data_IF_501961928349
#
_entry.id   IF_501961928349
#
_cell.length_a   1.000
_cell.length_b   1.000
_cell.length_c   1.000
_cell.angle_alpha   90.00
_cell.angle_beta   90.00
_cell.angle_gamma   90.00
#
_symmetry.space_group_name_H-M   'P 1'
#
loop_
_entity.id
_entity.type
_entity.pdbx_description
1 polymer ?
#
# COMPACT_ATOMS: atom_id res chain seq x y z
N UNK A 1 -3.55 4.75 10.55
CA UNK A 1 -4.12 5.47 11.79
C UNK A 1 -3.87 7.02 11.77
N UNK A 2 -4.23 7.97 11.79
CA UNK A 2 -4.24 9.10 12.63
C UNK A 2 -2.88 9.42 13.26
N UNK A 3 -2.27 10.43 12.80
CA UNK A 3 -1.20 10.78 13.58
C UNK A 3 -1.06 12.27 13.87
N UNK A 4 -2.52 12.89 13.24
CA UNK A 4 -2.74 14.39 13.76
C UNK A 4 -2.36 14.95 15.26
N UNK A 5 -2.99 14.20 16.21
CA UNK A 5 -3.08 14.47 17.51
C UNK A 5 -1.34 14.07 17.70
N UNK A 6 -0.26 13.67 17.58
CA UNK A 6 0.75 13.31 17.66
C UNK A 6 1.53 14.36 17.41
N UNK A 7 1.43 14.60 16.12
CA UNK A 7 2.58 15.63 15.06
C UNK A 7 1.23 16.73 14.14
N UNK A 8 0.67 17.25 14.83
CA UNK A 8 0.02 18.52 13.93
C UNK A 8 0.29 19.24 13.18
N UNK A 9 1.34 19.42 13.58
CA UNK A 9 2.25 20.54 12.25
C UNK A 9 3.07 19.96 11.68
N UNK A 10 3.07 18.42 11.05
CA UNK A 10 3.94 18.03 9.90
C UNK A 10 3.45 16.79 9.78
N UNK A 11 1.95 16.54 10.52
CA UNK A 11 1.27 15.34 9.30
C UNK A 11 0.62 15.88 8.23
N UNK A 12 0.47 15.11 7.45
CA UNK A 12 -0.23 15.47 6.44
C UNK A 12 -1.77 14.93 5.90
N UNK A 13 -1.22 13.48 6.06
CA UNK A 13 -2.62 13.17 5.54
C UNK A 13 -1.94 11.29 5.38
N UNK A 14 -3.08 10.28 5.75
CA UNK A 14 -2.87 8.84 6.09
C UNK A 14 -3.32 7.92 5.56
N UNK A 15 -3.49 6.87 5.57
CA UNK A 15 -4.39 5.82 5.14
C UNK A 15 -5.00 5.08 6.02
N UNK A 16 -6.44 5.16 6.36
CA UNK A 16 -7.29 3.66 7.26
C UNK A 16 -7.16 2.66 6.26
N UNK A 17 -7.27 1.32 7.06
CA UNK A 17 -8.39 0.26 6.48
C UNK A 17 -9.90 0.22 6.91
N UNK A 18 -11.19 0.37 5.78
CA UNK A 18 -11.81 -0.05 5.57
C UNK A 18 -12.43 -1.58 5.88
N UNK A 19 -13.10 -1.95 7.07
CA UNK A 19 -13.72 -2.87 7.66
C UNK A 19 -15.12 -3.48 6.95
N UNK A 20 -15.74 -2.19 6.30
CA UNK A 20 -17.01 -2.17 6.00
C UNK A 20 -17.62 -3.08 5.36
N UNK A 21 -16.66 -3.23 4.05
CA UNK A 21 -17.67 -3.53 3.15
C UNK A 21 -17.06 -5.43 3.10
N UNK A 22 -16.03 -5.62 4.20
CA UNK A 22 -15.64 -7.27 4.09
C UNK A 22 -16.49 -7.81 5.21
N UNK A 23 -17.06 -6.85 6.59
CA UNK A 23 -17.90 -7.39 7.71
C UNK A 23 -19.29 -7.61 6.94
N UNK A 24 -19.65 -6.65 6.05
CA UNK A 24 -21.02 -6.71 4.81
C UNK A 24 -20.85 -8.12 4.28
N UNK A 25 -19.85 -8.09 3.52
CA UNK A 25 -19.45 -9.27 2.54
C UNK A 25 -19.84 -10.49 3.16
N UNK A 26 -19.18 -10.42 4.53
CA UNK A 26 -19.18 -12.32 5.38
C UNK A 26 -20.31 -12.29 5.99
N UNK A 27 -21.10 -11.25 6.70
CA UNK A 27 -22.13 -11.55 7.24
C UNK A 27 -23.09 -11.83 5.83
N UNK A 28 -23.06 -11.38 4.71
CA UNK A 28 -24.24 -11.81 3.90
C UNK A 28 -23.73 -13.04 3.46
N UNK A 29 -22.64 -13.79 3.34
CA UNK A 29 -22.18 -15.18 3.24
C UNK A 29 -22.82 -16.15 4.03
N UNK A 30 -22.52 -15.36 5.58
CA UNK A 30 -22.98 -16.66 6.42
C UNK A 30 -24.68 -16.84 6.59
N UNK A 31 -25.13 -15.52 6.65
CA UNK A 31 -26.99 -15.79 6.28
C UNK A 31 -27.33 -16.44 4.92
N UNK A 32 -26.20 -16.39 4.09
CA UNK A 32 -26.93 -17.36 2.66
C UNK A 32 -26.27 -18.62 2.96
N UNK A 33 -25.65 -19.44 4.14
CA UNK A 33 -25.08 -20.75 4.39
C UNK A 33 -23.78 -20.87 3.02
N UNK A 34 -23.28 -19.45 2.82
CA UNK A 34 -21.93 -20.12 1.93
C UNK A 34 -21.10 -19.50 2.62
N UNK A 35 -19.49 -19.80 2.04
CA UNK A 35 -18.28 -19.71 2.82
C UNK A 35 -18.23 -18.48 2.53
N UNK A 36 -17.76 -17.88 3.57
CA UNK A 36 -17.06 -16.14 2.84
C UNK A 36 -16.30 -16.00 2.38
N UNK A 37 -15.57 -16.61 2.54
CA UNK A 37 -14.38 -16.69 1.04
C UNK A 37 -14.23 -16.69 -0.53
N UNK A 38 -15.32 -17.51 -0.40
CA UNK A 38 -16.31 -17.65 -1.91
C UNK A 38 -17.28 -16.35 -2.31
N UNK A 39 -17.20 -15.07 -1.37
CA UNK A 39 -18.37 -14.33 -1.35
C UNK A 39 -17.48 -13.00 -1.02
N UNK A 40 -16.57 -13.19 -0.84
CA UNK A 40 -15.69 -11.77 -0.51
C UNK A 40 -15.15 -11.08 -1.95
N UNK A 41 -15.16 -9.84 -1.98
CA UNK A 41 -14.44 -9.14 -2.58
C UNK A 41 -13.11 -8.53 -2.58
N UNK A 42 -11.89 -9.70 -2.60
CA UNK A 42 -10.33 -9.50 -2.08
C UNK A 42 -9.99 -10.27 -2.94
N UNK A 43 -8.14 -10.60 -2.43
CA UNK A 43 -7.21 -11.38 -3.16
C UNK A 43 -7.56 -12.40 -1.97
N UNK A 44 -7.31 -14.10 -2.19
CA UNK A 44 -7.46 -14.48 -1.40
C UNK A 44 -5.77 -15.40 -1.19
N UNK A 45 -5.33 -15.68 -0.30
CA UNK A 45 -4.04 -16.25 0.02
C UNK A 45 -3.46 -16.93 1.05
N UNK A 46 -4.40 -18.19 0.93
CA UNK A 46 -4.10 -19.30 2.09
C UNK A 46 -5.33 -18.63 3.14
N UNK A 47 -5.17 -18.36 4.20
CA UNK A 47 -5.54 -17.89 5.76
C UNK A 47 -5.80 -15.64 5.40
N UNK A 48 -4.60 -15.61 4.59
CA UNK A 48 -4.81 -13.72 4.46
C UNK A 48 -5.77 -13.44 3.09
N UNK A 49 -6.81 -12.04 3.62
CA UNK A 49 -7.59 -11.45 2.58
C UNK A 49 -6.49 -10.53 2.18
N UNK A 50 -6.68 -9.87 0.88
CA UNK A 50 -6.12 -8.20 1.15
C UNK A 50 -6.99 -7.63 -0.25
N UNK A 51 -6.97 -6.27 -0.33
CA UNK A 51 -8.26 -5.21 -1.26
C UNK A 51 -7.30 -3.90 -0.97
N UNK A 52 -7.63 -3.20 -2.13
CA UNK A 52 -7.14 -2.11 -2.09
C UNK A 52 -8.36 -1.12 -2.11
N UNK A 53 -7.95 0.30 -2.83
CA UNK A 53 -9.00 1.17 -3.08
C UNK A 53 -9.81 1.07 -4.24
N UNK A 54 -9.79 -0.08 -5.07
CA UNK A 54 -10.78 -0.53 -5.75
C UNK A 54 -11.54 -0.83 -5.53
N UNK A 55 -11.73 -1.91 -4.17
CA UNK A 55 -12.60 -2.40 -3.36
C UNK A 55 -13.24 -1.73 -2.17
N UNK A 56 -12.69 -0.45 -2.02
CA UNK A 56 -13.06 0.40 -0.89
C UNK A 56 -12.58 -0.17 0.69
N UNK A 57 -11.34 -0.96 0.34
CA UNK A 57 -11.14 -1.54 2.12
C UNK A 57 -9.69 -0.37 2.46
N UNK A 58 -9.35 0.14 1.57
CA UNK A 58 -8.47 1.60 1.48
C UNK A 58 -8.81 2.71 1.67
N UNK A 59 -8.83 3.47 2.77
CA UNK A 59 -9.38 4.90 2.64
C UNK A 59 -8.62 5.80 2.64
N UNK A 60 -8.52 7.16 1.93
CA UNK A 60 -7.43 8.13 2.54
C UNK A 60 -8.06 8.70 4.03
N UNK A 61 -7.68 9.05 4.94
CA UNK A 61 -7.60 10.00 6.03
C UNK A 61 -8.22 11.71 5.64
N UNK A 62 -8.75 12.16 6.17
CA UNK A 62 -8.93 13.85 6.44
C UNK A 62 -7.23 14.50 5.77
N UNK A 63 -7.30 15.37 4.57
CA UNK A 63 -6.46 16.30 4.47
C UNK A 63 -5.82 17.29 5.41
N UNK A 64 -4.43 17.34 6.27
CA UNK A 64 -4.50 18.26 7.32
C UNK A 64 -4.25 19.82 6.35
N UNK A 65 -5.19 20.43 6.13
CA UNK A 65 -5.19 21.72 5.28
C UNK A 65 -4.39 22.26 5.90
N UNK A 66 -3.78 22.42 6.82
CA UNK A 66 -2.38 23.48 7.99
C UNK A 66 -1.19 23.14 7.16
N UNK A 67 -0.75 21.86 6.86
CA UNK A 67 0.09 21.40 6.33
C UNK A 67 0.22 21.23 4.88
N UNK A 68 -0.87 21.20 4.58
CA UNK A 68 -0.98 20.76 2.74
C UNK A 68 -0.44 22.12 2.07
N UNK A 69 0.09 21.75 1.12
CA UNK A 69 0.60 22.56 0.07
C UNK A 69 -0.47 22.76 -0.78
N UNK A 70 -0.24 24.08 -1.48
CA UNK A 70 -1.54 24.14 -2.61
C UNK A 70 -1.54 23.33 -3.78
N UNK A 71 -2.22 22.93 -3.70
CA UNK A 71 -2.93 21.49 -5.00
C UNK A 71 -2.53 20.15 -4.38
N UNK A 72 -2.37 19.87 -2.99
CA UNK A 72 -2.12 18.41 -2.32
C UNK A 72 -3.37 17.52 -2.74
N UNK A 73 -4.48 18.15 -2.73
CA UNK A 73 -5.78 17.65 -2.77
C UNK A 73 -6.37 16.72 -3.72
N UNK A 74 -6.02 18.13 -5.01
CA UNK A 74 -6.36 17.60 -6.34
C UNK A 74 -5.41 16.33 -6.53
N UNK A 75 -4.04 16.18 -6.42
CA UNK A 75 -2.93 15.58 -6.55
C UNK A 75 -2.94 13.90 -6.01
N UNK A 76 -3.69 14.56 -4.23
CA UNK A 76 -3.97 13.32 -3.77
C UNK A 76 -5.03 12.12 -4.23
N UNK A 77 -6.15 13.19 -4.75
CA UNK A 77 -7.59 12.28 -5.38
C UNK A 77 -7.34 11.94 -7.18
N UNK A 78 -6.52 12.61 -7.14
CA UNK A 78 -6.22 12.35 -8.66
C UNK A 78 -5.30 10.64 -8.46
N UNK A 79 -4.45 10.89 -7.62
CA UNK A 79 -3.68 9.43 -7.27
C UNK A 79 -4.48 8.15 -6.90
N UNK A 80 -5.47 8.25 -5.85
CA UNK A 80 -6.39 7.32 -5.46
C UNK A 80 -6.70 6.94 -6.83
N UNK A 81 -7.76 7.78 -7.69
CA UNK A 81 -8.46 7.62 -8.75
C UNK A 81 -7.32 6.43 -9.78
N UNK A 82 -5.94 6.90 -10.29
CA UNK A 82 -5.32 5.89 -10.41
C UNK A 82 -5.28 4.78 -9.98
N UNK A 83 -5.26 4.36 -8.69
CA UNK A 83 -5.05 3.19 -8.09
C UNK A 83 -6.15 2.70 -8.24
N UNK A 84 -7.84 3.15 -8.18
CA UNK A 84 -8.87 2.21 -7.98
C UNK A 84 -8.79 2.01 -10.01
N UNK A 85 -8.22 2.74 -10.87
CA UNK A 85 -8.49 1.81 -11.94
C UNK A 85 -7.61 0.98 -12.88
N UNK A 86 -6.49 0.80 -11.54
CA UNK A 86 -5.17 0.16 -11.98
C UNK A 86 -4.25 0.38 -13.01
N UNK A 87 -3.74 1.82 -12.83
CA UNK A 87 -3.35 2.92 -13.60
C UNK A 87 -1.86 3.02 -13.16
N UNK A 88 -1.99 3.10 -11.81
CA UNK A 88 -0.36 3.19 -11.06
C UNK A 88 0.05 1.98 -10.57
N UNK A 89 1.18 1.36 -10.52
CA UNK A 89 1.47 0.61 -9.69
C UNK A 89 3.08 1.09 -9.12
N UNK A 90 3.04 0.82 -7.95
CA UNK A 90 3.87 1.61 -6.98
C UNK A 90 5.07 1.16 -6.77
N UNK A 91 5.68 -0.27 -7.22
CA UNK A 91 6.66 -0.29 -6.95
C UNK A 91 6.99 -0.41 -8.35
N UNK A 92 7.36 0.60 -9.53
CA UNK A 92 7.92 0.65 -10.85
C UNK A 92 8.59 1.88 -11.16
N UNK A 93 9.64 1.33 -11.76
CA UNK A 93 10.24 2.95 -12.29
C UNK A 93 11.76 2.52 -12.56
N UNK A 94 12.92 3.36 -13.00
CA UNK A 94 13.73 3.00 -13.70
C UNK A 94 15.16 2.90 -12.63
N UNK A 95 14.82 1.71 -11.74
CA UNK A 95 15.31 1.65 -10.82
C UNK A 95 15.82 -0.07 -10.12
N UNK A 96 16.87 -0.27 -10.60
CA UNK A 96 17.13 -1.97 -10.05
C UNK A 96 17.87 -2.18 -8.32
N UNK A 97 17.29 -3.55 -8.06
CA UNK A 97 17.80 -3.51 -6.88
C UNK A 97 18.69 -5.32 -6.65
N UNK A 98 19.06 -5.18 -5.25
CA UNK A 98 20.03 -5.98 -4.96
C UNK A 98 19.18 -6.77 -3.67
N UNK A 99 18.93 -8.13 -3.65
CA UNK A 99 18.61 -8.83 -2.31
C UNK A 99 19.68 -8.73 -1.49
N UNK A 100 19.86 -8.17 -0.04
CA UNK A 100 20.24 -8.25 1.08
C UNK A 100 21.17 -9.56 1.57
N UNK A 101 20.62 -10.43 1.10
CA UNK A 101 21.48 -12.06 1.35
C UNK A 101 21.57 -12.67 0.30
N UNK A 102 20.98 -12.56 -0.63
CA UNK A 102 21.59 -12.94 -1.77
C UNK A 102 22.18 -12.03 -3.16
N UNK A 103 23.48 -11.55 -3.21
CA UNK A 103 23.94 -10.56 -4.62
C UNK A 103 23.45 -11.06 -5.51
N UNK A 104 23.28 -12.45 -6.15
CA UNK A 104 22.83 -13.30 -7.21
C UNK A 104 21.03 -12.81 -7.80
N UNK A 105 20.43 -12.61 -6.78
CA UNK A 105 19.16 -11.99 -7.04
C UNK A 105 19.20 -10.19 -6.62
N UNK A 106 18.37 -10.33 -8.24
CA UNK A 106 18.54 -9.05 -8.59
C UNK A 106 16.96 -8.30 -8.89
N UNK A 107 16.86 -7.47 -8.77
CA UNK A 107 14.88 -6.95 -9.36
C UNK A 107 15.38 -5.86 -10.52
N UNK A 108 14.72 -5.53 -11.45
CA UNK A 108 14.33 -4.85 -12.22
C UNK A 108 13.11 -4.09 -12.20
N UNK A 109 12.82 -2.99 -11.84
CA UNK A 109 11.55 -2.37 -11.54
C UNK A 109 11.11 -1.72 -12.41
N UNK A 110 11.60 -1.66 -13.73
CA UNK A 110 10.64 -1.49 -14.45
C UNK A 110 9.88 -2.25 -15.50
N UNK A 111 9.95 -3.65 -14.96
CA UNK A 111 9.14 -4.63 -15.33
C UNK A 111 8.00 -4.59 -13.85
N UNK A 112 8.31 -3.84 -13.00
CA UNK A 112 7.06 -3.78 -11.93
C UNK A 112 7.76 -4.85 -11.13
N UNK A 113 7.15 -4.32 -9.70
CA UNK A 113 7.06 -5.60 -8.48
C UNK A 113 5.76 -5.56 -8.11
N UNK A 114 4.68 -6.79 -7.95
CA UNK A 114 3.71 -6.98 -6.84
C UNK A 114 3.74 -7.34 -5.38
N UNK A 115 3.67 -6.11 -4.81
CA UNK A 115 4.29 -6.79 -3.16
C UNK A 115 2.23 -7.78 -2.73
N UNK A 116 2.12 -8.11 -1.44
CA UNK A 116 1.46 -9.07 -1.34
C UNK A 116 0.96 -9.82 -2.07
N UNK A 117 1.32 -10.47 -3.17
CA UNK A 117 0.84 -11.54 -4.02
C UNK A 117 0.69 -12.79 -3.87
N UNK A 118 1.43 -13.64 -2.50
CA UNK A 118 1.20 -14.52 -1.72
C UNK A 118 0.73 -14.85 -0.23
N UNK A 119 1.06 -13.67 -0.06
CA UNK A 119 0.57 -13.46 1.63
C UNK A 119 0.10 -11.72 2.03
N UNK A 120 -0.48 -11.41 3.04
CA UNK A 120 -0.62 -10.22 3.27
C UNK A 120 0.32 -9.40 4.10
N UNK A 121 1.71 -10.34 4.52
CA UNK A 121 2.77 -9.68 4.87
C UNK A 121 3.41 -9.09 3.67
N UNK A 122 4.77 -8.01 3.83
CA UNK A 122 5.74 -7.37 3.16
C UNK A 122 6.44 -8.44 2.56
N UNK A 123 6.93 -8.45 1.18
CA UNK A 123 8.18 -9.28 0.80
C UNK A 123 9.18 -8.83 0.18
N UNK A 124 8.74 -7.26 -0.49
CA UNK A 124 10.12 -6.81 -1.21
C UNK A 124 11.18 -6.53 0.05
N UNK A 125 12.32 -7.54 -0.28
CA UNK A 125 13.84 -7.48 0.64
C UNK A 125 14.64 -7.22 -0.09
N UNK A 126 14.53 -6.28 -1.49
CA UNK A 126 15.90 -5.72 -2.24
C UNK A 126 15.68 -4.15 -1.55
N UNK A 127 17.61 -3.95 -1.86
CA UNK A 127 17.95 -2.68 -1.59
C UNK A 127 17.79 -2.28 -2.82
N UNK A 128 17.79 -0.80 -3.33
CA UNK A 128 17.86 -0.14 -4.71
C UNK A 128 19.51 0.16 -4.86
N UNK A 129 19.83 0.27 -5.98
CA UNK A 129 21.36 0.61 -6.10
C UNK A 129 21.43 1.67 -6.26
N UNK A 130 20.41 2.66 -6.71
CA UNK A 130 21.27 3.93 -6.54
C UNK A 130 20.72 4.53 -5.29
N UNK A 131 20.57 3.98 -4.38
CA UNK A 131 20.09 4.77 -3.17
C UNK A 131 21.29 4.51 -1.87
N UNK A 132 21.41 5.88 -1.70
CA UNK A 132 22.93 5.71 -0.87
C UNK A 132 22.59 5.65 0.87
N UNK A 133 23.61 4.57 0.82
CA UNK A 133 23.84 4.46 2.08
C UNK A 133 24.88 5.06 2.96
N UNK A 134 23.71 5.76 3.96
CA UNK A 134 24.95 6.36 5.03
C UNK A 134 25.31 5.20 6.47
N UNK A 135 26.59 4.86 6.24
CA UNK A 135 27.14 4.41 7.36
C UNK A 135 27.12 4.97 8.47
N UNK A 136 26.85 4.87 9.49
CA UNK A 136 27.09 5.49 10.46
C UNK A 136 28.73 5.59 11.04
N UNK A 137 29.15 6.54 11.19
CA UNK A 137 30.77 7.27 11.33
C UNK A 137 31.06 7.64 9.77
N UNK A 138 31.00 7.63 8.80
CA UNK A 138 31.33 8.55 7.46
C UNK A 138 30.71 9.95 7.38
N UNK A 139 31.03 10.79 8.54
CA UNK A 139 30.69 12.24 8.57
C UNK A 139 32.56 12.79 8.40
N UNK A 140 33.03 13.11 7.71
CA UNK A 140 33.95 13.48 7.47
C UNK A 140 33.70 15.19 6.68
#
# INVERSE_FOLDING_TARGET
DSMADIAPTTYLTGTKINWEPYIEQAVAAVLKKKNIEDCINGNIHGNDVSAGFEQDWIQMLALNEFTAAEGSRECIDTLVQKFKRKQLQVFCGEYTGTDINDPSDKIDLRKGYQENEKSSAPSFHYILDDVITIRQGEYQ
#
